data_IF_222021568168
#
_entry.id   IF_222021568168
#
_cell.length_a   1.000
_cell.length_b   1.000
_cell.length_c   1.000
_cell.angle_alpha   90.00
_cell.angle_beta   90.00
_cell.angle_gamma   90.00
#
_symmetry.space_group_name_H-M   'P 1'
#
loop_
_entity.id
_entity.type
_entity.pdbx_description
1 polymer ?
#
# COMPACT_ATOMS: atom_id res chain seq x y z
N UNK A 1 22.21 5.93 7.82
CA UNK A 1 21.30 6.16 6.98
C UNK A 1 20.21 6.85 7.42
N UNK A 2 20.00 8.43 6.55
CA UNK A 2 18.98 9.05 7.54
C UNK A 2 17.25 8.76 7.44
N UNK A 3 16.87 8.63 9.05
CA UNK A 3 15.78 8.26 9.26
C UNK A 3 14.26 8.79 7.71
N UNK A 4 14.63 9.58 7.37
CA UNK A 4 13.95 9.91 5.96
C UNK A 4 14.00 9.06 4.84
N UNK A 5 15.34 8.69 4.51
CA UNK A 5 15.67 7.42 3.35
C UNK A 5 15.03 6.43 3.61
N UNK A 6 15.12 6.00 5.27
CA UNK A 6 14.19 4.43 5.63
C UNK A 6 12.94 4.48 5.35
N UNK A 7 12.37 5.46 5.46
CA UNK A 7 10.92 5.93 5.16
C UNK A 7 10.56 5.81 4.01
N UNK A 8 11.27 6.29 3.20
CA UNK A 8 11.20 6.15 1.38
C UNK A 8 11.48 4.43 0.84
N UNK A 9 12.54 3.78 1.18
CA UNK A 9 12.98 2.53 1.31
C UNK A 9 12.48 1.38 1.63
N UNK A 10 11.45 1.64 2.85
CA UNK A 10 10.43 0.20 3.27
C UNK A 10 9.19 0.51 2.93
N UNK A 11 8.79 1.43 2.18
CA UNK A 11 7.48 1.47 0.99
C UNK A 11 7.02 1.84 -0.48
N UNK A 12 8.78 1.58 -0.85
CA UNK A 12 8.71 1.08 -2.23
C UNK A 12 7.51 0.69 -2.90
N UNK A 13 6.80 -0.48 -2.32
CA UNK A 13 5.83 -1.00 -3.13
C UNK A 13 4.90 -0.24 -3.07
N UNK A 14 4.36 0.47 -2.54
CA UNK A 14 3.16 1.46 -2.07
C UNK A 14 3.37 2.31 -3.43
N UNK A 15 4.30 2.62 -3.41
CA UNK A 15 4.61 4.06 -4.37
C UNK A 15 4.26 4.03 -5.97
N UNK A 16 5.02 2.52 -5.99
CA UNK A 16 5.27 1.93 -7.23
C UNK A 16 3.66 1.66 -8.00
N UNK A 17 2.67 0.59 -6.57
CA UNK A 17 1.33 0.44 -6.94
C UNK A 17 0.55 1.84 -7.03
N UNK A 18 0.68 2.78 -6.60
CA UNK A 18 0.08 4.17 -6.48
C UNK A 18 0.47 4.48 -7.59
N UNK A 19 1.80 4.45 -8.67
CA UNK A 19 1.71 5.10 -10.15
C UNK A 19 1.40 4.14 -10.93
N UNK A 20 1.02 2.79 -10.87
CA UNK A 20 0.95 1.75 -11.84
C UNK A 20 1.74 1.53 -12.53
N UNK A 21 3.18 1.94 -12.12
CA UNK A 21 4.40 1.89 -12.64
C UNK A 21 4.81 0.33 -13.01
N UNK A 22 4.71 -0.35 -14.36
CA UNK A 22 5.15 -2.19 -14.19
C UNK A 22 6.65 -2.31 -14.73
N UNK A 23 6.97 -1.26 -15.05
CA UNK A 23 8.48 -1.30 -16.26
C UNK A 23 9.19 -0.53 -15.10
N UNK A 24 10.33 -0.87 -15.38
CA UNK A 24 11.96 0.10 -14.85
C UNK A 24 12.08 1.23 -15.50
N UNK A 25 11.85 2.72 -15.10
CA UNK A 25 11.91 4.09 -15.85
C UNK A 25 13.00 4.51 -15.86
N UNK A 26 13.77 4.67 -16.61
CA UNK A 26 15.14 5.33 -16.53
C UNK A 26 14.74 7.06 -16.01
N UNK A 27 16.09 7.35 -15.06
CA UNK A 27 15.63 8.84 -14.44
C UNK A 27 15.46 9.78 -15.95
N UNK A 28 14.58 10.78 -15.95
CA UNK A 28 13.78 11.43 -15.24
C UNK A 28 12.59 10.31 -15.49
N UNK A 29 11.59 9.80 -14.47
CA UNK A 29 10.82 9.06 -14.44
C UNK A 29 9.45 9.91 -14.61
N UNK A 30 8.44 9.69 -15.75
CA UNK A 30 7.22 10.25 -15.91
C UNK A 30 5.69 10.12 -15.12
N UNK A 31 5.37 11.11 -14.54
CA UNK A 31 4.25 10.90 -13.84
C UNK A 31 2.96 10.38 -14.68
N UNK A 32 2.19 9.22 -14.29
CA UNK A 32 1.02 9.26 -14.81
C UNK A 32 0.23 9.89 -14.78
N UNK A 33 -0.72 10.30 -14.99
CA UNK A 33 -1.17 11.68 -15.09
C UNK A 33 -3.21 10.75 -15.02
N UNK A 34 -3.58 9.70 -15.97
CA UNK A 34 -4.22 9.11 -15.65
C UNK A 34 -3.90 7.57 -16.57
N UNK A 35 -4.21 6.86 -16.21
CA UNK A 35 -4.43 5.38 -16.62
C UNK A 35 -5.17 4.20 -16.24
N UNK A 36 -5.70 3.29 -16.77
CA UNK A 36 -6.48 2.46 -16.32
C UNK A 36 -5.06 1.20 -16.24
N UNK A 37 -4.97 1.16 -14.43
CA UNK A 37 -3.97 0.09 -14.44
C UNK A 37 -4.83 -1.44 -14.91
N UNK A 38 -3.80 -2.33 -15.37
CA UNK A 38 -4.72 -3.92 -15.93
C UNK A 38 -3.40 -4.68 -15.46
N UNK A 39 -3.92 -5.66 -14.25
CA UNK A 39 -3.01 -6.30 -13.33
C UNK A 39 -2.58 -7.51 -13.79
N UNK A 40 -3.57 -7.52 -14.84
CA UNK A 40 -3.48 -9.20 -15.52
C UNK A 40 -2.54 -9.34 -16.57
N UNK A 41 -2.94 -8.28 -17.13
CA UNK A 41 -1.89 -7.69 -18.23
C UNK A 41 -0.38 -7.40 -17.62
N UNK A 42 -0.45 -6.64 -16.84
CA UNK A 42 0.63 -6.21 -16.42
C UNK A 42 0.88 -4.67 -16.93
N UNK A 43 -0.10 -4.05 -17.84
CA UNK A 43 0.21 -2.97 -18.57
C UNK A 43 -0.95 -2.17 -18.21
N UNK A 44 -0.78 -0.38 -18.53
CA UNK A 44 -1.48 0.68 -18.39
C UNK A 44 -2.16 0.70 -19.51
N UNK A 45 -3.76 0.48 -19.50
CA UNK A 45 -4.80 0.77 -20.45
C UNK A 45 -5.03 2.79 -20.56
N UNK A 46 -5.09 3.29 -21.75
CA UNK A 46 -5.11 4.59 -21.96
C UNK A 46 -4.08 5.89 -20.87
N UNK A 47 -2.75 5.54 -20.47
CA UNK A 47 -1.82 6.06 -20.26
C UNK A 47 -1.75 7.36 -20.87
N UNK A 48 -1.84 8.47 -19.93
CA UNK A 48 -1.37 9.96 -20.16
C UNK A 48 -0.50 10.33 -19.32
N UNK A 49 0.97 10.67 -19.47
CA UNK A 49 1.92 10.48 -18.83
C UNK A 49 2.59 11.89 -19.00
N UNK A 50 3.11 12.73 -17.82
CA UNK A 50 3.14 13.85 -17.85
C UNK A 50 5.30 13.91 -17.22
N UNK A 51 5.72 13.96 -18.53
CA UNK A 51 7.28 13.84 -18.04
C UNK A 51 8.40 14.34 -17.18
N UNK A 52 8.95 14.15 -16.27
CA UNK A 52 9.92 14.80 -15.47
C UNK A 52 9.16 14.65 -14.13
N UNK A 53 7.75 14.66 -13.53
CA UNK A 53 7.16 15.10 -12.26
C UNK A 53 6.93 14.21 -11.34
N UNK A 54 7.43 12.98 -11.81
CA UNK A 54 7.50 11.21 -10.67
C UNK A 54 8.44 11.77 -9.83
N UNK A 55 9.54 11.93 -10.32
CA UNK A 55 11.38 11.80 -9.92
C UNK A 55 11.29 13.17 -8.81
N UNK A 56 10.75 14.29 -8.86
CA UNK A 56 10.77 15.16 -8.25
C UNK A 56 9.61 15.16 -6.71
N UNK A 57 8.67 14.59 -7.28
CA UNK A 57 7.13 14.34 -6.48
C UNK A 57 7.91 13.19 -5.50
N UNK A 58 8.03 11.62 -5.82
CA UNK A 58 8.06 10.49 -5.41
C UNK A 58 9.63 10.60 -4.36
N UNK A 59 10.86 10.58 -5.47
CA UNK A 59 12.25 10.61 -4.66
C UNK A 59 12.76 11.96 -4.25
N UNK A 60 12.31 13.25 -4.80
CA UNK A 60 13.19 14.42 -4.65
C UNK A 60 14.83 14.32 -5.06
N UNK A 61 14.42 14.22 -6.32
CA UNK A 61 15.80 13.39 -7.19
C UNK A 61 15.18 13.22 -8.05
N UNK A 62 16.14 13.56 -9.37
CA UNK A 62 16.28 13.59 -10.78
C UNK A 62 16.95 12.91 -11.25
N UNK A 63 18.30 11.86 -10.66
CA UNK A 63 18.75 10.99 -10.92
C UNK A 63 18.34 9.58 -10.65
N UNK A 64 17.67 9.66 -10.21
CA UNK A 64 17.44 7.76 -9.20
C UNK A 64 16.07 7.52 -10.29
N UNK A 65 16.74 6.17 -11.08
CA UNK A 65 15.59 5.07 -11.38
C UNK A 65 14.33 4.52 -10.48
N UNK A 66 13.28 4.52 -11.64
CA UNK A 66 11.96 4.50 -10.26
C UNK A 66 12.11 2.79 -10.71
N UNK A 67 12.21 1.95 -10.02
CA UNK A 67 11.87 0.83 -10.23
C UNK A 67 10.77 -0.07 -10.70
N UNK A 68 10.60 -0.58 -11.55
CA UNK A 68 9.17 -1.18 -11.82
C UNK A 68 8.55 -2.29 -11.04
N UNK A 69 7.43 -2.33 -10.91
CA UNK A 69 7.04 -3.43 -10.55
C UNK A 69 7.46 -4.98 -10.94
N UNK A 70 7.96 -5.41 -12.12
CA UNK A 70 8.28 -6.76 -12.47
C UNK A 70 9.18 -6.79 -11.74
N UNK A 71 10.40 -5.69 -11.34
CA UNK A 71 11.60 -6.07 -10.97
C UNK A 71 11.58 -6.29 -9.54
N UNK A 72 10.77 -5.68 -8.77
CA UNK A 72 10.23 -5.75 -7.77
C UNK A 72 9.84 -7.42 -7.34
N UNK A 73 8.97 -7.53 -8.18
CA UNK A 73 8.26 -9.35 -7.68
C UNK A 73 9.45 -10.34 -8.04
N UNK A 74 10.74 -10.63 -9.18
CA UNK A 74 11.78 -10.95 -9.34
C UNK A 74 12.40 -10.87 -7.99
N UNK A 75 12.57 -9.30 -7.76
CA UNK A 75 13.21 -9.61 -5.93
C UNK A 75 12.44 -10.10 -4.92
N UNK A 76 11.36 -9.80 -5.07
CA UNK A 76 10.34 -10.64 -3.68
C UNK A 76 10.24 -12.47 -3.75
N UNK A 77 10.57 -12.78 -5.14
CA UNK A 77 10.61 -14.57 -5.46
C UNK A 77 11.92 -14.95 -4.62
N UNK A 78 13.01 -14.31 -4.96
CA UNK A 78 14.54 -14.64 -4.12
C UNK A 78 14.35 -14.54 -2.97
N UNK A 79 13.57 -13.30 -2.07
CA UNK A 79 13.17 -13.19 -0.82
C UNK A 79 12.61 -14.33 -0.20
N UNK A 80 11.12 -15.04 -0.79
CA UNK A 80 10.86 -15.81 -0.74
C UNK A 80 11.61 -16.90 -0.80
N UNK A 81 12.22 -17.64 -1.81
CA UNK A 81 13.41 -18.34 -1.80
C UNK A 81 14.23 -19.20 -0.70
N UNK A 82 14.72 -17.27 -0.25
CA UNK A 82 15.56 -17.07 0.97
C UNK A 82 14.83 -17.36 2.18
N UNK A 83 13.71 -17.12 2.20
CA UNK A 83 12.83 -17.19 3.44
C UNK A 83 12.51 -18.53 4.02
N UNK A 84 12.03 -19.38 2.70
CA UNK A 84 11.98 -20.79 3.11
C UNK A 84 13.28 -21.43 3.71
N UNK A 85 14.39 -21.29 3.32
CA UNK A 85 15.27 -21.97 3.94
C UNK A 85 15.31 -21.17 5.06
N UNK A 86 15.51 -20.13 5.54
CA UNK A 86 15.72 -19.12 7.20
C UNK A 86 14.66 -19.89 8.07
N UNK A 87 13.01 -20.52 7.26
CA UNK A 87 12.23 -20.98 7.77
C UNK A 87 12.75 -22.48 8.20
N UNK A 88 13.19 -23.38 7.30
CA UNK A 88 13.54 -24.31 7.50
C UNK A 88 14.57 -25.08 9.12
N UNK A 89 15.49 -23.46 8.81
CA UNK A 89 16.70 -23.39 9.74
C UNK A 89 16.22 -22.86 11.19
N UNK A 90 14.58 -22.50 10.88
CA UNK A 90 14.27 -21.76 12.12
C UNK A 90 13.70 -23.37 12.69
N UNK A 91 13.17 -24.03 12.09
CA UNK A 91 12.44 -25.60 12.57
C UNK A 91 13.87 -26.45 13.26
N UNK A 92 14.72 -26.10 12.60
CA UNK A 92 15.97 -27.02 12.86
C UNK A 92 16.09 -26.65 14.14
N UNK A 93 16.18 -25.41 14.95
CA UNK A 93 16.32 -24.57 15.81
C UNK A 93 15.44 -24.77 17.06
N UNK A 94 14.13 -24.77 16.90
CA UNK A 94 12.55 -25.04 17.28
C UNK A 94 13.16 -26.81 17.59
N UNK A 95 13.37 -27.68 16.85
CA UNK A 95 13.39 -28.93 17.21
C UNK A 95 14.53 -29.43 18.31
N UNK A 96 15.30 -28.19 19.00
CA UNK A 96 16.19 -28.50 20.04
C UNK A 96 17.68 -28.47 19.31
N UNK A 97 18.31 -28.12 17.88
CA UNK A 97 19.30 -28.18 17.92
C UNK A 97 20.17 -27.00 18.07
N UNK A 98 21.27 -27.60 18.82
CA UNK A 98 22.01 -26.27 19.58
C UNK A 98 23.84 -26.05 18.65
N UNK A 99 23.12 -26.29 17.67
CA UNK A 99 24.33 -26.16 16.44
C UNK A 99 25.09 -25.00 16.14
N UNK A 100 25.97 -24.39 16.62
CA UNK A 100 26.65 -23.21 16.40
C UNK A 100 26.26 -22.46 14.92
N UNK A 101 26.53 -23.11 13.99
CA UNK A 101 26.90 -23.12 12.50
C UNK A 101 25.20 -22.82 11.92
N UNK A 102 24.04 -23.49 12.48
CA UNK A 102 22.77 -23.49 11.86
C UNK A 102 22.68 -21.96 12.98
N UNK A 103 23.13 -21.96 14.32
CA UNK A 103 22.36 -20.39 14.46
C UNK A 103 22.73 -18.83 13.92
N UNK A 104 24.30 -19.34 13.19
CA UNK A 104 25.09 -18.29 12.58
C UNK A 104 24.33 -18.20 11.02
N UNK A 105 23.92 -19.25 10.25
CA UNK A 105 23.16 -19.49 9.12
C UNK A 105 22.08 -18.51 9.14
N UNK A 106 20.88 -18.90 10.42
CA UNK A 106 19.99 -18.67 10.60
C UNK A 106 20.39 -16.95 10.65
N UNK A 107 20.96 -16.21 11.85
CA UNK A 107 20.93 -15.04 12.26
C UNK A 107 20.99 -14.45 10.57
N UNK A 108 21.87 -14.52 9.92
CA UNK A 108 22.31 -14.04 8.15
C UNK A 108 21.06 -13.72 7.32
N UNK A 109 20.16 -15.00 7.52
CA UNK A 109 18.57 -15.17 6.31
C UNK A 109 17.89 -14.82 7.45
N UNK A 110 17.59 -14.81 8.69
CA UNK A 110 16.36 -14.21 9.58
C UNK A 110 15.79 -13.09 8.62
N UNK A 111 16.35 -11.74 8.04
CA UNK A 111 15.35 -10.63 7.47
C UNK A 111 14.81 -10.85 6.46
N UNK A 112 14.40 -12.29 5.83
CA UNK A 112 13.79 -12.79 4.82
C UNK A 112 12.97 -13.98 5.33
N UNK A 113 12.75 -14.08 6.86
CA UNK A 113 11.97 -15.16 7.43
C UNK A 113 10.53 -14.35 6.99
N UNK A 114 9.91 -13.31 7.40
CA UNK A 114 8.98 -12.93 6.68
C UNK A 114 8.51 -13.20 5.20
N UNK A 115 9.11 -13.26 4.29
CA UNK A 115 8.65 -13.33 2.99
C UNK A 115 8.41 -15.42 3.37
N UNK A 116 9.32 -16.08 3.60
CA UNK A 116 9.20 -17.34 4.03
C UNK A 116 7.52 -18.14 4.54
N UNK A 117 6.93 -16.56 5.45
CA UNK A 117 6.02 -17.27 6.29
C UNK A 117 4.37 -16.78 4.59
N UNK A 118 4.79 -15.77 3.64
CA UNK A 118 4.02 -15.61 2.92
C UNK A 118 3.19 -16.77 2.27
N UNK A 119 3.93 -18.25 2.17
CA UNK A 119 3.83 -19.24 1.65
C UNK A 119 2.55 -20.13 2.33
N UNK A 120 2.35 -19.63 3.71
CA UNK A 120 1.84 -20.46 5.02
C UNK A 120 0.48 -20.22 4.38
N UNK A 121 0.00 -19.36 3.65
CA UNK A 121 -1.16 -19.19 3.00
C UNK A 121 -1.44 -20.30 2.50
N UNK A 122 -0.33 -21.09 1.78
CA UNK A 122 -0.89 -22.05 0.68
C UNK A 122 -0.19 -23.34 0.94
N UNK A 123 1.01 -23.07 1.75
CA UNK A 123 0.95 -24.79 2.69
C UNK A 123 1.32 -24.68 3.96
N UNK A 124 1.30 -25.60 4.50
CA UNK A 124 1.43 -25.66 5.67
C UNK A 124 2.90 -25.62 6.49
N UNK A 125 3.81 -26.37 5.47
CA UNK A 125 4.99 -26.58 5.53
C UNK A 125 5.64 -25.68 4.38
N UNK A 126 6.32 -24.45 5.26
CA UNK A 126 7.15 -23.72 3.86
C UNK A 126 7.97 -24.31 3.33
N UNK A 127 8.90 -25.20 3.86
CA UNK A 127 10.16 -25.90 2.96
C UNK A 127 9.31 -26.81 1.79
N UNK A 128 8.32 -27.30 1.92
CA UNK A 128 7.91 -28.21 0.29
C UNK A 128 7.60 -27.57 -0.32
N UNK A 129 7.39 -26.15 -0.09
CA UNK A 129 6.68 -25.49 -1.49
C UNK A 129 6.87 -25.57 -2.90
N UNK A 130 5.89 -26.33 -3.78
CA UNK A 130 5.62 -26.17 -4.84
C UNK A 130 6.14 -24.80 -6.00
N UNK A 131 6.70 -25.34 -6.99
CA UNK A 131 7.13 -23.73 -7.63
C UNK A 131 5.90 -22.96 -7.75
N UNK A 132 4.74 -23.45 -8.40
CA UNK A 132 3.56 -22.72 -8.90
C UNK A 132 3.36 -21.95 -7.48
N UNK A 133 3.51 -22.26 -6.04
CA UNK A 133 3.02 -21.97 -4.81
C UNK A 133 3.82 -20.90 -4.49
N UNK A 134 5.11 -20.56 -5.06
CA UNK A 134 6.04 -19.45 -5.32
C UNK A 134 5.49 -18.75 -6.07
N UNK A 135 5.52 -18.83 -7.10
CA UNK A 135 4.53 -18.01 -8.12
C UNK A 135 4.09 -17.39 -7.77
N UNK A 136 2.86 -17.89 -7.35
CA UNK A 136 1.70 -17.47 -6.80
C UNK A 136 1.36 -16.53 -5.69
N UNK A 137 2.62 -17.00 -4.16
CA UNK A 137 3.14 -16.39 -3.47
C UNK A 137 3.75 -14.76 -3.81
N UNK A 138 4.56 -14.99 -5.01
CA UNK A 138 5.08 -13.64 -5.46
C UNK A 138 4.16 -12.73 -6.01
N UNK A 139 3.45 -13.38 -7.04
CA UNK A 139 2.16 -12.25 -7.46
C UNK A 139 1.42 -11.40 -6.23
N UNK A 140 0.78 -12.75 -4.87
CA UNK A 140 0.23 -11.86 -4.33
C UNK A 140 0.76 -11.08 -3.01
N UNK A 141 2.37 -11.14 -3.15
CA UNK A 141 3.10 -10.23 -2.75
C UNK A 141 2.85 -8.25 -2.93
N UNK A 142 2.71 -8.37 -3.68
CA UNK A 142 2.17 -7.06 -4.19
C UNK A 142 0.56 -6.99 -3.74
N UNK A 143 0.40 -5.74 -3.25
CA UNK A 143 -1.39 -5.42 -3.45
C UNK A 143 -1.79 -4.99 -4.77
N UNK A 144 -3.05 -4.81 -4.75
CA UNK A 144 -3.44 -4.74 -6.33
C UNK A 144 -3.47 -3.30 -6.55
N UNK A 145 -3.29 -2.66 -7.56
CA UNK A 145 -2.51 -1.54 -8.28
C UNK A 145 -3.96 -0.60 -8.17
N UNK A 146 -4.57 -0.78 -8.76
CA UNK A 146 -6.08 0.18 -9.35
C UNK A 146 -6.80 0.11 -8.12
N UNK A 147 -6.78 -0.58 -7.03
CA UNK A 147 -7.57 0.17 -5.86
C UNK A 147 -6.96 1.16 -5.43
N UNK A 148 -5.60 1.13 -5.30
CA UNK A 148 -4.36 2.24 -5.01
C UNK A 148 -4.28 3.59 -5.64
N UNK A 149 -4.42 2.96 -6.96
CA UNK A 149 -4.29 4.27 -7.73
C UNK A 149 -5.33 5.30 -8.25
N UNK A 150 -6.60 4.19 -7.36
CA UNK A 150 -7.59 5.62 -8.48
C UNK A 150 -7.99 6.07 -6.16
N UNK A 151 -7.65 5.11 -5.44
CA UNK A 151 -7.73 6.01 -3.66
C UNK A 151 -6.71 6.99 -4.17
N UNK A 152 -5.44 6.98 -4.01
CA UNK A 152 -4.98 8.22 -4.00
C UNK A 152 -5.35 9.39 -5.26
N UNK A 153 -6.07 9.34 -6.23
CA UNK A 153 -6.56 10.16 -7.30
C UNK A 153 -7.34 10.99 -6.50
N UNK A 154 -8.41 10.19 -5.81
CA UNK A 154 -9.84 10.77 -5.16
C UNK A 154 -9.26 11.72 -3.96
N UNK A 155 -7.99 11.62 -3.24
CA UNK A 155 -7.59 12.22 -2.15
C UNK A 155 -6.74 12.98 -2.87
N UNK A 156 -5.70 13.16 -4.04
CA UNK A 156 -5.30 14.28 -4.77
C UNK A 156 -5.88 15.05 -4.93
N UNK A 157 -7.33 14.45 -6.01
CA UNK A 157 -8.04 15.98 -6.31
C UNK A 157 -9.18 16.36 -5.40
N UNK A 158 -9.65 15.85 -4.71
CA UNK A 158 -10.15 16.43 -3.01
C UNK A 158 -9.19 17.40 -2.59
N UNK A 159 -7.71 17.05 -2.11
CA UNK A 159 -7.15 18.26 -1.65
C UNK A 159 -7.07 19.12 -2.43
N UNK A 160 -6.66 19.48 -4.17
CA UNK A 160 -6.53 20.87 -4.94
C UNK A 160 -7.51 21.19 -4.89
N UNK A 161 -8.70 20.47 -4.70
CA UNK A 161 -10.35 21.40 -5.14
C UNK A 161 -10.78 21.87 -2.93
N UNK A 162 -10.10 21.48 -2.41
CA UNK A 162 -10.39 21.78 -1.06
C UNK A 162 -9.37 23.53 -0.98
N UNK A 163 -7.96 23.17 -1.64
CA UNK A 163 -6.64 24.14 -1.54
C UNK A 163 -7.65 25.62 -2.43
N UNK A 164 -7.99 24.95 -3.23
CA UNK A 164 -8.35 26.16 -4.29
C UNK A 164 -9.92 26.77 -3.88
N UNK A 165 -10.94 26.11 -3.09
CA UNK A 165 -12.22 26.83 -2.32
C UNK A 165 -11.12 27.67 -0.99
N UNK A 166 -10.43 26.75 -0.47
CA UNK A 166 -10.39 28.08 0.82
C UNK A 166 -9.34 29.15 0.38
N UNK A 167 -8.18 29.12 -0.38
CA UNK A 167 -7.36 29.88 -1.40
C UNK A 167 -8.71 30.95 -1.69
N UNK A 168 -9.40 30.77 -2.57
CA UNK A 168 -10.44 31.77 -3.32
C UNK A 168 -11.33 32.64 -1.73
N UNK A 169 -11.91 31.78 -0.83
CA UNK A 169 -12.77 32.41 0.29
C UNK A 169 -11.97 32.88 0.66
N UNK A 170 -10.29 32.85 1.03
CA UNK A 170 -9.47 33.67 1.80
C UNK A 170 -9.31 35.01 0.99
N UNK A 171 -8.76 34.87 -0.66
CA UNK A 171 -8.88 36.17 -1.34
C UNK A 171 -10.02 36.69 -1.37
N UNK A 172 -11.36 36.54 -1.10
CA UNK A 172 -12.52 37.31 -0.80
C UNK A 172 -12.35 37.76 0.27
N UNK A 173 -11.62 37.58 1.33
CA UNK A 173 -11.56 37.90 2.85
C UNK A 173 -10.49 38.99 2.50
N UNK A 174 -9.22 39.02 2.06
CA UNK A 174 -8.45 39.97 2.04
C UNK A 174 -9.27 41.34 1.38
N UNK A 175 -9.88 40.65 0.28
CA UNK A 175 -10.47 42.05 -0.69
C UNK A 175 -11.78 42.39 -0.18
N UNK A 176 -12.09 42.27 1.66
CA UNK A 176 -13.60 42.50 1.75
C UNK A 176 -14.94 42.56 0.89
N UNK A 177 -14.49 41.84 0.00
CA UNK A 177 -15.72 41.22 -0.88
C UNK A 177 -16.18 39.78 -0.55
N UNK A 178 -16.83 39.51 1.32
CA UNK A 178 -17.23 38.29 1.78
C UNK A 178 -18.84 38.44 1.74
N UNK A 179 -19.06 37.33 0.72
CA UNK A 179 -20.27 37.10 0.12
C UNK A 179 -20.97 37.58 -0.88
N UNK A 180 -20.25 38.16 -1.54
CA UNK A 180 -20.72 38.71 -3.23
C UNK A 180 -20.82 37.43 -4.03
N UNK A 181 -19.84 37.03 -3.84
CA UNK A 181 -19.27 35.59 -4.99
C UNK A 181 -20.50 34.42 -4.34
N UNK A 182 -21.68 34.20 -5.21
CA UNK A 182 -22.95 33.12 -4.48
C UNK A 182 -22.23 31.96 -5.22
N UNK A 183 -21.37 31.82 -6.67
CA UNK A 183 -20.55 30.12 -6.59
C UNK A 183 -20.06 29.63 -5.79
N UNK A 184 -19.00 30.83 -4.97
CA UNK A 184 -17.84 30.65 -3.96
C UNK A 184 -18.50 29.93 -2.90
N UNK A 185 -19.44 30.45 -2.27
CA UNK A 185 -20.09 30.11 -1.62
C UNK A 185 -20.80 28.39 -1.55
N UNK A 186 -21.87 28.73 -2.55
CA UNK A 186 -22.10 27.25 -3.03
C UNK A 186 -21.26 26.02 -2.95
N UNK A 187 -20.05 26.38 -3.11
CA UNK A 187 -18.44 25.58 -3.62
C UNK A 187 -17.83 25.23 -1.71
N UNK A 188 -18.13 26.28 -0.94
CA UNK A 188 -17.51 25.65 0.44
C UNK A 188 -19.17 25.37 1.01
N UNK A 189 -20.00 25.30 0.53
CA UNK A 189 -21.46 24.55 1.22
C UNK A 189 -20.99 23.11 0.77
N UNK A 190 -21.04 22.54 -0.26
CA UNK A 190 -21.20 21.53 -1.30
C UNK A 190 -19.46 20.75 -1.02
N UNK A 191 -18.49 21.23 -0.65
CA UNK A 191 -17.49 21.10 -0.26
C UNK A 191 -16.80 20.69 0.95
N UNK A 192 -17.89 20.60 2.19
CA UNK A 192 -18.20 20.29 3.43
C UNK A 192 -17.70 19.06 3.38
N UNK A 193 -18.70 17.49 2.44
CA UNK A 193 -17.87 16.45 2.66
C UNK A 193 -16.60 15.88 2.09
N UNK A 194 -16.42 16.78 1.14
CA UNK A 194 -14.69 16.79 0.57
C UNK A 194 -13.57 16.52 1.68
N UNK A 195 -13.64 16.55 2.56
CA UNK A 195 -12.28 16.75 3.86
C UNK A 195 -12.42 14.84 4.09
N UNK A 196 -13.72 14.53 4.39
CA UNK A 196 -14.42 13.35 4.72
C UNK A 196 -13.70 12.15 3.47
N UNK A 197 -13.78 12.40 2.57
CA UNK A 197 -13.66 11.47 1.21
C UNK A 197 -12.24 11.65 1.35
N UNK A 198 -11.20 12.31 1.52
CA UNK A 198 -9.49 12.58 1.13
C UNK A 198 -9.28 11.65 2.20
N UNK A 199 -9.65 12.27 3.87
CA UNK A 199 -9.25 11.07 4.72
C UNK A 199 -9.37 10.03 4.56
N UNK A 200 -10.30 9.33 4.61
CA UNK A 200 -11.13 7.84 3.99
C UNK A 200 -9.74 7.77 2.72
N UNK A 201 -10.04 8.13 1.74
CA UNK A 201 -9.25 7.70 0.94
C UNK A 201 -7.40 7.90 0.86
N UNK A 202 -6.98 8.87 1.56
CA UNK A 202 -5.37 8.53 2.65
C UNK A 202 -4.88 7.62 3.62
N UNK A 203 -6.34 6.95 4.59
CA UNK A 203 -6.41 6.12 5.03
C UNK A 203 -6.11 4.59 4.52
N UNK A 204 -7.42 4.57 3.34
CA UNK A 204 -7.41 3.56 2.37
C UNK A 204 -6.25 3.62 1.82
N UNK A 205 -5.34 4.56 0.88
CA UNK A 205 -4.09 4.11 0.44
C UNK A 205 -2.83 3.52 1.10
N UNK A 206 -2.38 3.97 2.61
CA UNK A 206 -1.76 3.95 3.17
C UNK A 206 -2.11 2.57 4.25
N UNK A 207 -3.58 2.43 4.59
CA UNK A 207 -3.36 0.85 5.20
C UNK A 207 -3.37 -0.35 4.00
N UNK A 208 -4.53 -0.06 2.86
CA UNK A 208 -4.21 -1.23 1.98
C UNK A 208 -3.06 -1.38 0.92
N UNK A 209 -2.07 -0.26 1.21
CA UNK A 209 -0.72 -0.17 0.25
C UNK A 209 0.52 -1.24 1.26
N UNK A 210 0.16 -1.17 2.33
CA UNK A 210 0.84 -1.98 3.23
C UNK A 210 0.81 -3.46 3.21
N UNK A 211 -0.28 -3.89 2.46
CA UNK A 211 -0.77 -5.42 1.99
C UNK A 211 0.39 -5.99 1.21
N UNK A 212 0.30 -6.67 1.62
CA UNK A 212 0.19 -8.43 2.50
C UNK A 212 0.52 -8.16 3.89
N UNK A 213 1.23 -7.43 4.16
CA UNK A 213 2.22 -6.75 5.62
C UNK A 213 1.17 -6.69 6.52
N UNK A 214 1.28 -7.11 8.02
CA UNK A 214 0.98 -6.66 8.83
C UNK A 214 1.92 -5.85 9.69
N UNK A 215 3.14 -6.54 9.47
CA UNK A 215 4.14 -6.25 9.89
C UNK A 215 5.41 -6.14 8.52
N UNK A 216 5.52 -4.54 8.21
CA UNK A 216 6.58 -4.78 6.72
C UNK A 216 7.26 -5.29 6.83
N UNK A 217 7.87 -6.38 5.90
CA UNK A 217 8.87 -7.35 5.56
C UNK A 217 8.68 -8.73 6.89
N UNK A 218 8.50 -8.52 7.62
CA UNK A 218 8.38 -9.41 8.75
C UNK A 218 7.35 -10.47 9.47
N UNK A 219 5.56 -10.05 9.03
CA UNK A 219 4.79 -10.60 9.58
C UNK A 219 3.47 -10.73 8.64
N UNK A 220 3.29 -11.51 7.47
CA UNK A 220 2.07 -11.30 6.75
C UNK A 220 0.94 -11.17 7.40
N UNK A 221 -0.33 -10.37 7.10
CA UNK A 221 -1.49 -10.08 7.39
C UNK A 221 -2.31 -11.95 7.25
N UNK A 222 -2.25 -12.74 6.80
CA UNK A 222 -2.85 -14.06 6.79
C UNK A 222 -2.10 -15.23 8.04
N UNK A 223 -1.31 -14.76 8.89
CA UNK A 223 -0.89 -15.32 9.50
C UNK A 223 -0.67 -14.73 11.09
N UNK A 224 -1.13 -13.27 10.83
CA UNK A 224 -1.15 -12.50 12.10
C UNK A 224 -2.79 -12.86 12.71
N UNK A 225 -3.66 -13.47 12.07
CA UNK A 225 -4.92 -13.33 12.39
C UNK A 225 -4.90 -14.55 13.69
N UNK A 226 -5.81 -14.50 14.52
CA UNK A 226 -6.79 -15.05 15.50
C UNK A 226 -7.57 -16.84 14.96
N UNK A 227 -6.92 -17.72 15.56
CA UNK A 227 -7.60 -18.73 14.89
C UNK A 227 -9.33 -19.04 15.49
N UNK A 228 -10.09 -18.61 15.00
CA UNK A 228 -11.54 -18.08 15.22
C UNK A 228 -12.52 -18.64 14.35
N UNK A 229 -13.24 -19.28 14.81
CA UNK A 229 -14.28 -19.90 13.63
C UNK A 229 -15.44 -18.17 12.86
N UNK A 230 -15.66 -18.78 11.60
CA UNK A 230 -16.25 -17.67 10.98
C UNK A 230 -18.00 -16.68 11.34
N UNK A 231 -18.60 -18.07 12.34
CA UNK A 231 -19.39 -17.58 12.89
C UNK A 231 -19.46 -16.85 13.70
N UNK A 232 -18.18 -16.79 14.66
CA UNK A 232 -18.14 -15.76 15.49
C UNK A 232 -17.65 -14.12 14.92
N UNK A 233 -16.97 -14.67 14.03
CA UNK A 233 -16.59 -13.21 13.39
C UNK A 233 -17.43 -12.19 13.00
N UNK A 234 -18.68 -13.45 12.08
CA UNK A 234 -19.77 -12.64 11.23
C UNK A 234 -20.97 -12.18 12.41
N UNK A 235 -20.58 -12.58 13.68
CA UNK A 235 -21.68 -12.19 14.68
C UNK A 235 -21.61 -11.40 15.24
N UNK A 236 -20.21 -10.86 15.47
CA UNK A 236 -19.59 -9.70 16.10
C UNK A 236 -19.53 -8.39 14.96
N UNK A 237 -18.94 -8.93 14.06
CA UNK A 237 -19.09 -7.60 12.80
C UNK A 237 -20.73 -7.24 12.43
N UNK A 238 -21.32 -7.95 12.76
CA UNK A 238 -23.46 -7.33 12.14
C UNK A 238 -23.48 -6.11 13.41
N UNK A 239 -22.88 -7.34 14.50
CA UNK A 239 -23.63 -6.45 15.83
C UNK A 239 -23.03 -5.14 15.97
N UNK A 240 -21.35 -5.26 15.76
CA UNK A 240 -20.52 -3.71 15.46
C UNK A 240 -21.08 -2.42 14.61
N UNK A 241 -21.09 -3.06 13.00
CA UNK A 241 -21.95 -2.53 11.89
C UNK A 241 -23.32 -2.21 12.41
N UNK A 242 -24.20 -2.58 13.17
CA UNK A 242 -25.67 -2.35 13.56
C UNK A 242 -25.65 -1.20 14.53
N UNK A 243 -24.75 -1.59 15.80
CA UNK A 243 -24.81 -0.80 16.64
C UNK A 243 -24.01 1.07 16.36
N UNK A 244 -23.39 0.42 15.14
CA UNK A 244 -22.50 2.26 14.91
C UNK A 244 -23.33 2.76 13.83
N UNK A 245 -24.25 2.06 13.03
CA UNK A 245 -25.62 2.56 12.40
C UNK A 245 -26.65 3.24 13.11
N UNK A 246 -27.29 2.55 14.27
CA UNK A 246 -27.99 2.97 14.99
C UNK A 246 -27.05 4.48 15.92
N UNK A 247 -26.05 4.33 16.25
CA UNK A 247 -25.50 5.60 16.66
C UNK A 247 -25.23 6.39 15.69
N UNK A 248 -25.06 6.44 14.87
CA UNK A 248 -25.00 7.25 13.54
C UNK A 248 -25.82 8.23 13.06
N UNK A 249 -27.42 7.28 12.99
CA UNK A 249 -28.60 7.69 12.57
C UNK A 249 -29.20 8.48 13.70
N UNK A 250 -28.81 8.25 14.83
CA UNK A 250 -29.08 9.15 16.74
C UNK A 250 -28.25 10.48 16.64
N UNK A 251 -27.34 10.85 15.91
CA UNK A 251 -26.72 11.41 16.01
C UNK A 251 -26.27 12.78 14.82
N UNK A 252 -27.26 12.22 13.98
CA UNK A 252 -27.58 13.27 12.74
C UNK A 252 -29.23 13.51 12.47
N UNK A 253 -30.00 13.18 13.63
CA UNK A 253 -31.24 13.46 14.17
C UNK A 253 -31.78 14.79 14.75
#
# INVERSE_FOLDING_TARGET
>A
MNPATKWATCRKPNWLAIEAEWETQPAPAAFTLSAFPDQEEETNKFAIQIPYALGIIATRSVDTPVIGLKELMVQHEERIRNGMKAYSLLEQLRSGSTDQAVRDQFNSMKKDLGYGLLLKRYTPNVADATEAQIQQATKDSIPRVAPLYFAFRIMVACGFLLLAIIALSFWSVIRNRIGEKKWLLRAALYGIPLPWIAVEAGWFVAEYGRQPWAIGEVLPTAVANSSLTAGDLIFSMVLICGLYTLFLVQNCS
#
